data_IF_643750412829
#
_entry.id   IF_643750412829
#
_cell.length_a   1.000
_cell.length_b   1.000
_cell.length_c   1.000
_cell.angle_alpha   90.00
_cell.angle_beta   90.00
_cell.angle_gamma   90.00
#
_symmetry.space_group_name_H-M   'P 1'
#
loop_
_entity.id
_entity.type
_entity.pdbx_description
1 polymer ?
#
# COMPACT_ATOMS: atom_id res chain seq x y z
N UNK A 1 14.57 7.72 -9.13
CA UNK A 1 14.17 8.64 -7.68
C UNK A 1 12.73 7.88 -7.30
N UNK A 2 12.88 7.83 -6.39
CA UNK A 2 11.65 7.45 -5.64
C UNK A 2 9.99 8.09 -5.73
N UNK A 3 9.32 7.15 -5.88
CA UNK A 3 7.75 7.72 -6.31
C UNK A 3 7.42 7.14 -4.51
N UNK A 4 6.43 8.47 -3.51
CA UNK A 4 5.68 7.96 -2.64
C UNK A 4 4.30 8.51 -3.12
N UNK A 5 3.03 7.87 -2.20
CA UNK A 5 2.02 7.78 -2.21
C UNK A 5 1.50 7.91 -1.09
N UNK A 6 0.72 9.09 -1.18
CA UNK A 6 -0.81 9.59 0.31
C UNK A 6 -1.34 8.27 0.63
N UNK A 7 -2.06 8.10 1.88
CA UNK A 7 -2.82 7.34 2.15
C UNK A 7 -4.20 7.64 1.01
N UNK A 8 -4.87 8.34 0.70
CA UNK A 8 -5.60 8.95 -0.39
C UNK A 8 -5.15 8.09 -1.86
N UNK A 9 -4.08 8.31 -2.09
CA UNK A 9 -3.52 7.84 -3.25
C UNK A 9 -3.37 6.63 -3.52
N UNK A 10 -2.96 6.19 -2.34
CA UNK A 10 -3.24 4.87 -2.54
C UNK A 10 -4.42 3.71 -2.39
N UNK A 11 -5.57 4.64 -1.62
CA UNK A 11 -6.74 4.43 -1.42
C UNK A 11 -7.55 4.35 -3.27
N UNK A 12 -6.93 5.17 -3.77
CA UNK A 12 -7.40 5.48 -5.63
C UNK A 12 -6.54 3.99 -6.00
N UNK A 13 -5.56 4.13 -6.30
CA UNK A 13 -4.95 2.69 -6.41
C UNK A 13 -5.17 1.35 -6.59
N UNK A 14 -6.10 0.94 -5.47
CA UNK A 14 -6.57 0.00 -5.22
C UNK A 14 -8.11 0.01 -4.91
N UNK A 15 -8.62 0.98 -5.98
CA UNK A 15 -10.02 1.24 -5.84
C UNK A 15 -10.44 1.33 -4.21
N UNK A 16 -10.38 1.50 -3.47
CA UNK A 16 -11.19 1.79 -1.81
C UNK A 16 -10.99 2.69 -1.44
N UNK A 17 -11.59 3.02 -0.08
CA UNK A 17 -11.80 4.22 0.89
C UNK A 17 -9.81 4.25 1.64
N UNK A 18 -10.04 5.68 1.61
CA UNK A 18 -8.62 6.05 2.65
C UNK A 18 -8.83 5.20 4.11
N UNK A 19 -10.01 5.01 4.50
CA UNK A 19 -10.76 4.64 5.61
C UNK A 19 -9.84 2.91 5.65
N UNK A 20 -9.79 2.26 4.74
CA UNK A 20 -9.80 1.08 4.47
C UNK A 20 -8.48 0.91 4.19
N UNK A 21 -7.67 1.85 3.66
CA UNK A 21 -6.26 1.75 3.63
C UNK A 21 -5.57 1.81 5.62
N UNK A 22 -6.46 2.94 5.80
CA UNK A 22 -5.89 3.15 6.76
C UNK A 22 -6.14 1.60 8.05
N UNK A 23 -7.33 1.02 7.99
CA UNK A 23 -7.40 0.04 8.72
C UNK A 23 -6.06 -1.28 8.15
N UNK A 24 -5.88 -1.38 7.00
CA UNK A 24 -5.02 -2.36 6.72
C UNK A 24 -3.25 -1.92 7.59
N UNK A 25 -3.04 -0.91 7.98
CA UNK A 25 -2.51 -0.29 8.46
C UNK A 25 -2.42 -0.51 9.92
N UNK A 26 -3.75 -0.39 10.68
CA UNK A 26 -3.87 -0.80 12.12
C UNK A 26 -3.77 -2.50 12.46
N UNK A 27 -4.20 -3.18 11.41
CA UNK A 27 -4.81 -4.59 11.48
C UNK A 27 -3.62 -5.45 11.01
N UNK A 28 -2.26 -4.75 10.45
CA UNK A 28 -1.01 -5.30 9.86
C UNK A 28 -1.45 -6.40 8.61
N UNK A 29 -2.41 -5.83 7.59
CA UNK A 29 -3.08 -6.77 7.14
C UNK A 29 -2.93 -5.95 5.91
N UNK A 30 -3.02 -6.64 4.50
CA UNK A 30 -2.81 -5.38 2.94
C UNK A 30 -0.73 -5.22 3.16
N UNK A 31 -1.05 -4.33 1.87
CA UNK A 31 0.75 -3.82 1.99
C UNK A 31 0.82 -2.71 3.30
N UNK A 32 2.22 -3.30 3.42
CA UNK A 32 2.99 -2.25 4.91
C UNK A 32 3.42 -1.61 4.74
N UNK A 33 3.80 -1.30 2.87
CA UNK A 33 5.40 -0.34 2.35
C UNK A 33 5.41 1.21 2.26
N UNK A 34 4.76 1.40 4.22
CA UNK A 34 4.78 2.77 4.22
C UNK A 34 5.92 3.35 5.26
N UNK A 35 6.09 4.68 5.04
CA UNK A 35 7.02 5.30 6.35
C UNK A 35 6.17 6.63 6.85
N UNK A 36 6.31 6.98 8.32
CA UNK A 36 6.03 7.84 8.96
C UNK A 36 6.75 8.99 8.35
N UNK A 37 6.21 10.50 8.13
CA UNK A 37 7.05 11.20 7.93
C UNK A 37 6.33 12.51 8.70
N UNK A 38 6.32 12.33 10.13
CA UNK A 38 5.61 13.44 11.33
C UNK A 38 4.20 13.11 11.03
N UNK A 39 3.25 13.76 10.76
CA UNK A 39 2.09 13.31 10.76
C UNK A 39 1.84 13.16 9.30
N UNK A 40 2.78 12.75 8.49
CA UNK A 40 2.13 12.08 7.12
C UNK A 40 2.57 10.40 7.37
N UNK A 41 1.72 9.89 6.18
CA UNK A 41 2.12 8.27 5.90
C UNK A 41 1.98 8.09 4.47
N UNK A 42 3.69 7.83 3.95
CA UNK A 42 4.06 8.14 2.26
C UNK A 42 4.04 6.59 2.12
N UNK A 43 3.80 5.59 1.28
CA UNK A 43 3.97 4.58 0.77
C UNK A 43 4.97 4.58 -0.20
N UNK A 44 5.78 3.73 -0.15
CA UNK A 44 6.85 3.71 -1.60
C UNK A 44 5.72 2.55 -2.46
N UNK A 45 5.80 3.61 -3.82
CA UNK A 45 5.39 3.05 -4.89
C UNK A 45 6.03 1.93 -5.43
N UNK A 46 7.48 1.75 -5.11
CA UNK A 46 7.91 0.51 -5.99
C UNK A 46 7.93 -0.37 -5.06
N UNK A 47 7.73 -0.39 -3.72
CA UNK A 47 7.37 -1.54 -2.79
C UNK A 47 5.90 -1.73 -3.24
N UNK A 48 4.77 -1.42 -3.55
CA UNK A 48 3.60 -1.37 -3.63
C UNK A 48 3.43 -2.41 -4.93
N UNK A 49 4.47 -2.13 -5.95
CA UNK A 49 4.67 -2.35 -7.35
C UNK A 49 4.55 -4.07 -6.97
N UNK A 50 6.06 -4.37 -5.94
CA UNK A 50 6.46 -5.69 -5.79
C UNK A 50 5.67 -6.11 -4.91
N UNK A 51 4.93 -6.07 -4.03
CA UNK A 51 3.93 -6.37 -3.34
C UNK A 51 2.53 -6.72 -4.14
N UNK A 52 2.23 -6.15 -4.58
CA UNK A 52 1.07 -6.32 -5.91
C UNK A 52 1.48 -7.57 -6.91
N UNK A 53 3.06 -7.48 -7.09
CA UNK A 53 2.95 -8.96 -8.18
C UNK A 53 3.41 -10.18 -7.91
N UNK A 54 3.85 -9.87 -5.88
CA UNK A 54 3.82 -11.00 -5.71
C UNK A 54 2.60 -11.48 -5.13
N UNK A 55 1.61 -10.72 -4.95
CA UNK A 55 0.27 -11.30 -4.58
C UNK A 55 -0.56 -11.57 -5.85
N UNK A 56 -0.12 -11.37 -7.20
CA UNK A 56 -0.63 -12.14 -8.49
C UNK A 56 -0.12 -13.45 -8.04
N UNK A 57 1.12 -13.33 -8.05
CA UNK A 57 2.32 -14.30 -8.69
C UNK A 57 1.64 -15.44 -7.34
N UNK A 58 1.34 -15.24 -6.29
CA UNK A 58 1.09 -16.13 -5.32
C UNK A 58 -0.39 -17.02 -5.29
N UNK A 59 -1.67 -16.40 -6.46
CA UNK A 59 -3.09 -16.52 -6.13
C UNK A 59 -2.83 -17.55 -7.61
N UNK A 60 -1.42 -16.85 -8.74
CA UNK A 60 -1.50 -17.93 -10.00
C UNK A 60 -0.80 -19.42 -9.64
N UNK A 61 0.20 -19.51 -8.47
CA UNK A 61 0.84 -20.68 -8.35
C UNK A 61 -0.39 -21.34 -7.68
N UNK A 62 -1.54 -21.01 -7.31
CA UNK A 62 -2.62 -22.11 -6.29
C UNK A 62 -3.35 -23.02 -7.11
#
# INVERSE_FOLDING_TARGET
>A
MKKYLTTAEVAERYRTSPSTVRYWRYAETGPQCFIKRGRHVLYDAEALDKYDAEEIGSRRAA
#
